data_IF_700466246170
#
_entry.id   IF_700466246170
#
_cell.length_a   1.000
_cell.length_b   1.000
_cell.length_c   1.000
_cell.angle_alpha   90.00
_cell.angle_beta   90.00
_cell.angle_gamma   90.00
#
_symmetry.space_group_name_H-M   'P 1'
#
loop_
_entity.id
_entity.type
_entity.pdbx_description
1 polymer ?
#
# COMPACT_ATOMS: atom_id res chain seq x y z
N UNK A 1 22.77 -6.19 -24.30
CA UNK A 1 22.24 -5.76 -24.04
C UNK A 1 21.09 -5.42 -24.27
N UNK A 2 20.96 -4.78 -25.60
CA UNK A 2 19.70 -4.88 -26.61
C UNK A 2 18.48 -5.89 -26.38
N UNK A 3 19.09 -7.15 -26.27
CA UNK A 3 18.61 -8.65 -26.50
C UNK A 3 18.07 -9.21 -25.44
N UNK A 4 18.24 -8.70 -24.16
CA UNK A 4 18.17 -9.36 -22.98
C UNK A 4 19.04 -10.47 -22.83
N UNK A 5 19.87 -10.46 -23.10
CA UNK A 5 20.78 -11.70 -22.78
C UNK A 5 21.43 -11.48 -21.72
N UNK A 6 21.67 -12.25 -21.14
CA UNK A 6 22.15 -12.21 -19.49
C UNK A 6 22.48 -13.26 -18.80
N UNK A 7 23.33 -14.14 -19.63
CA UNK A 7 24.08 -15.03 -19.23
C UNK A 7 25.39 -14.64 -18.86
N UNK A 8 25.70 -15.35 -17.79
CA UNK A 8 26.92 -15.05 -16.73
C UNK A 8 27.98 -14.79 -17.39
N UNK A 9 28.82 -13.78 -17.87
CA UNK A 9 30.62 -13.79 -17.66
C UNK A 9 30.55 -13.98 -16.26
N UNK A 10 30.35 -13.16 -15.13
CA UNK A 10 30.56 -13.14 -13.99
C UNK A 10 29.06 -13.00 -12.97
N UNK A 11 28.53 -13.88 -12.13
CA UNK A 11 27.23 -14.08 -11.57
C UNK A 11 27.10 -12.90 -10.71
N UNK A 12 25.74 -12.03 -10.79
CA UNK A 12 25.18 -11.17 -9.42
C UNK A 12 26.16 -11.40 -7.88
N UNK A 13 25.43 -12.60 -7.85
CA UNK A 13 25.83 -13.38 -6.36
C UNK A 13 27.36 -13.04 -6.21
N UNK A 14 28.09 -13.51 -6.95
CA UNK A 14 29.45 -13.11 -6.43
C UNK A 14 29.62 -11.96 -6.92
N UNK A 15 29.66 -11.25 -7.44
CA UNK A 15 30.16 -9.87 -7.67
C UNK A 15 29.90 -8.85 -6.49
N UNK A 16 28.11 -9.04 -5.63
CA UNK A 16 27.80 -8.47 -4.69
C UNK A 16 28.62 -9.33 -3.34
N UNK A 17 28.42 -10.39 -3.28
CA UNK A 17 30.11 -10.87 -2.30
C UNK A 17 31.42 -10.47 -2.63
N UNK A 18 32.04 -10.38 -4.08
CA UNK A 18 33.75 -9.81 -3.91
C UNK A 18 33.52 -8.02 -3.62
N UNK A 19 31.95 -7.33 -3.94
CA UNK A 19 32.05 -6.00 -3.06
C UNK A 19 31.77 -5.79 -2.21
N UNK A 20 31.33 -6.86 -1.21
CA UNK A 20 30.96 -6.83 0.50
C UNK A 20 32.40 -7.03 1.14
N UNK A 21 33.20 -7.64 0.61
CA UNK A 21 34.63 -8.28 0.96
C UNK A 21 35.62 -7.26 0.62
N UNK A 22 34.98 -6.49 -0.44
CA UNK A 22 35.96 -5.08 -0.76
C UNK A 22 35.82 -3.86 0.24
N UNK A 23 34.20 -3.82 0.76
CA UNK A 23 34.13 -2.65 1.52
C UNK A 23 34.57 -3.13 3.07
N UNK A 24 34.67 -4.59 3.50
CA UNK A 24 35.12 -5.04 4.57
C UNK A 24 36.51 -4.60 4.97
N UNK A 25 37.54 -5.00 3.75
CA UNK A 25 38.98 -4.89 4.01
C UNK A 25 38.98 -3.30 3.80
N UNK A 26 38.13 -2.53 3.35
CA UNK A 26 38.87 -0.74 3.05
C UNK A 26 38.99 -0.31 4.55
N UNK A 27 40.02 0.95 4.28
CA UNK A 27 39.86 1.67 5.19
C UNK A 27 39.75 3.10 5.68
N UNK A 28 38.64 2.76 4.35
CA UNK A 28 38.15 4.64 4.39
C UNK A 28 36.50 3.76 4.05
N UNK A 29 35.50 4.85 3.78
CA UNK A 29 34.16 4.78 2.96
C UNK A 29 34.30 4.45 1.85
N UNK A 30 34.01 3.15 1.19
CA UNK A 30 33.34 3.13 0.02
C UNK A 30 31.82 3.51 -0.71
N UNK A 31 31.69 4.89 -0.51
CA UNK A 31 30.06 5.42 -0.64
C UNK A 31 29.69 4.93 -1.65
N UNK A 32 30.23 5.04 -3.48
CA UNK A 32 29.77 4.71 -4.54
C UNK A 32 29.63 3.12 -4.50
N UNK A 33 30.71 2.25 -3.89
CA UNK A 33 30.47 0.79 -4.25
C UNK A 33 29.26 0.38 -3.12
N UNK A 34 28.92 1.12 -1.61
CA UNK A 34 28.25 0.40 -0.96
C UNK A 34 26.76 0.77 -2.21
N UNK A 35 26.49 1.41 -2.89
CA UNK A 35 24.96 2.38 -3.56
C UNK A 35 25.60 0.99 -4.61
N UNK A 36 26.57 0.34 -5.46
CA UNK A 36 26.46 -0.64 -6.54
C UNK A 36 25.76 -1.50 -5.57
N UNK A 37 26.33 -2.01 -4.67
CA UNK A 37 26.01 -3.41 -3.96
C UNK A 37 24.52 -3.06 -3.40
N UNK A 38 23.73 -1.93 -3.23
CA UNK A 38 23.03 -2.01 -2.57
C UNK A 38 21.22 -2.21 -4.14
N UNK A 39 22.11 -1.56 -5.48
CA UNK A 39 21.32 -2.20 -6.84
C UNK A 39 21.22 -3.17 -6.84
N UNK A 40 22.93 -3.85 -6.96
CA UNK A 40 22.67 -5.52 -7.41
C UNK A 40 21.81 -6.40 -6.49
N UNK A 41 21.69 -5.63 -4.65
CA UNK A 41 21.43 -6.69 -4.03
C UNK A 41 19.81 -6.75 -4.47
N UNK A 42 18.84 -5.55 -5.09
CA UNK A 42 17.59 -5.13 -5.44
C UNK A 42 17.34 -6.08 -6.24
N UNK A 43 18.42 -6.43 -7.27
CA UNK A 43 18.30 -7.61 -8.50
C UNK A 43 18.23 -9.10 -8.26
N UNK A 44 19.11 -9.01 -7.18
CA UNK A 44 19.18 -10.35 -6.48
C UNK A 44 17.84 -10.92 -6.12
N UNK A 45 17.17 -9.74 -5.00
CA UNK A 45 15.58 -10.55 -4.87
C UNK A 45 15.07 -9.78 -5.49
N UNK A 46 14.84 -9.83 -6.61
CA UNK A 46 14.04 -9.57 -7.72
C UNK A 46 14.23 -11.13 -8.72
N UNK A 47 15.25 -11.74 -7.57
CA UNK A 47 15.71 -13.36 -8.48
C UNK A 47 16.86 -13.69 -9.41
N UNK A 48 17.56 -12.34 -9.81
CA UNK A 48 18.86 -12.02 -10.91
C UNK A 48 19.83 -12.87 -10.15
N UNK A 49 19.62 -13.51 -9.05
CA UNK A 49 20.98 -13.72 -8.72
C UNK A 49 22.27 -14.66 -9.57
N UNK A 50 21.38 -15.10 -10.43
CA UNK A 50 22.23 -16.16 -11.46
C UNK A 50 22.37 -15.81 -12.93
N UNK A 51 22.14 -14.53 -12.82
CA UNK A 51 22.22 -13.78 -13.75
C UNK A 51 23.49 -13.42 -13.81
N UNK A 52 24.00 -12.72 -15.23
CA UNK A 52 25.46 -11.83 -15.62
C UNK A 52 25.66 -10.57 -14.48
N UNK A 53 26.12 -9.88 -14.45
CA UNK A 53 26.17 -8.66 -14.47
C UNK A 53 26.03 -7.51 -14.64
N UNK A 54 25.88 -7.63 -16.24
CA UNK A 54 24.97 -6.70 -17.20
C UNK A 54 23.75 -6.94 -17.09
N UNK A 55 22.81 -7.53 -16.70
CA UNK A 55 21.58 -7.21 -15.84
C UNK A 55 21.20 -6.03 -15.04
N UNK A 56 22.58 -5.43 -14.71
CA UNK A 56 22.12 -4.16 -13.92
C UNK A 56 21.49 -3.01 -14.29
N UNK A 57 21.43 -3.12 -15.80
CA UNK A 57 20.48 -2.20 -16.70
C UNK A 57 18.78 -2.74 -16.08
N UNK A 58 18.64 -4.22 -15.91
CA UNK A 58 17.02 -3.94 -15.01
C UNK A 58 16.54 -3.10 -14.28
N UNK A 59 17.89 -2.58 -13.30
CA UNK A 59 17.88 -1.51 -11.89
C UNK A 59 17.55 -0.55 -12.65
N UNK A 60 17.71 -0.18 -13.66
CA UNK A 60 17.09 1.03 -14.39
C UNK A 60 16.36 1.66 -14.91
N UNK A 61 15.63 0.22 -15.56
CA UNK A 61 14.57 0.04 -16.49
C UNK A 61 13.34 0.66 -15.61
N UNK A 62 12.89 1.23 -15.93
CA UNK A 62 11.22 2.18 -15.82
C UNK A 62 10.47 1.05 -15.40
N UNK A 63 9.74 0.53 -14.04
CA UNK A 63 8.62 -0.27 -14.22
C UNK A 63 7.47 0.15 -14.96
N UNK A 64 7.04 -1.01 -15.75
CA UNK A 64 6.47 -0.99 -16.88
C UNK A 64 5.02 -1.04 -16.28
N UNK A 65 3.65 -0.22 -16.01
CA UNK A 65 3.04 -0.22 -14.58
C UNK A 65 1.64 -0.22 -15.84
N UNK A 66 1.02 -1.36 -15.86
CA UNK A 66 0.14 -1.81 -16.69
C UNK A 66 -1.19 -2.07 -15.91
N UNK A 67 -1.50 -1.64 -14.15
CA UNK A 67 -2.78 -1.86 -13.58
C UNK A 67 -2.32 -0.75 -12.68
N UNK A 68 -2.97 -0.36 -11.97
CA UNK A 68 -2.88 0.23 -11.01
C UNK A 68 -4.07 -0.25 -9.58
N UNK A 69 -3.42 -0.65 -8.55
CA UNK A 69 -4.49 -1.21 -7.43
C UNK A 69 -4.55 0.08 -6.36
N UNK A 70 -5.99 0.21 -6.04
CA UNK A 70 -6.11 1.21 -4.75
C UNK A 70 -6.28 0.87 -2.96
N UNK A 71 -5.66 0.53 -2.05
CA UNK A 71 -6.35 0.84 -0.81
C UNK A 71 -7.52 1.34 -0.89
N UNK A 72 -8.63 1.57 0.04
CA UNK A 72 -9.83 2.46 0.03
C UNK A 72 -9.56 3.21 0.90
N UNK A 73 -9.85 2.10 2.42
CA UNK A 73 -9.83 2.91 3.76
C UNK A 73 -8.49 3.58 4.24
N UNK A 74 -8.85 5.37 3.99
CA UNK A 74 -7.52 6.20 4.06
C UNK A 74 -6.95 6.61 2.91
N UNK A 75 -6.51 5.78 1.86
CA UNK A 75 -6.48 6.26 0.29
C UNK A 75 -7.35 6.89 -0.24
N UNK A 76 -8.35 6.03 -0.56
CA UNK A 76 -9.29 6.66 -1.36
C UNK A 76 -10.20 8.03 -0.90
N UNK A 77 -10.91 7.28 0.64
CA UNK A 77 -11.47 7.60 1.23
C UNK A 77 -11.26 8.10 2.82
N UNK A 78 -11.33 9.75 3.46
CA UNK A 78 -10.87 10.03 4.46
C UNK A 78 -11.57 9.53 5.74
N UNK A 79 -11.90 7.92 5.51
CA UNK A 79 -12.47 7.25 6.48
C UNK A 79 -11.96 7.34 7.86
N UNK A 80 -10.04 7.24 8.24
CA UNK A 80 -9.92 7.40 9.49
C UNK A 80 -10.04 8.65 9.77
N UNK A 81 -10.44 9.54 9.52
CA UNK A 81 -10.69 10.80 10.72
C UNK A 81 -12.17 10.35 10.53
N UNK A 82 -13.08 10.13 9.87
CA UNK A 82 -14.63 9.47 10.21
C UNK A 82 -14.79 8.70 11.42
N UNK A 83 -13.64 7.51 11.60
CA UNK A 83 -13.53 6.33 12.46
C UNK A 83 -13.47 7.30 13.98
N UNK A 84 -12.15 8.07 13.77
CA UNK A 84 -11.83 8.94 14.82
C UNK A 84 -13.11 9.21 16.10
N UNK A 85 -13.15 10.88 14.69
CA UNK A 85 -14.92 11.45 15.64
C UNK A 85 -15.87 9.84 16.07
N UNK A 86 -16.11 8.66 15.64
CA UNK A 86 -16.96 7.59 15.64
C UNK A 86 -16.88 7.15 16.96
N UNK A 87 -15.30 6.77 16.89
CA UNK A 87 -15.28 6.06 18.46
C UNK A 87 -15.17 7.03 19.28
N UNK A 88 -14.94 8.29 19.66
CA UNK A 88 -14.71 8.84 20.59
C UNK A 88 -16.90 9.32 20.89
N UNK A 89 -17.44 9.41 19.83
CA UNK A 89 -19.04 9.53 19.98
C UNK A 89 -19.28 7.98 20.72
N UNK A 90 -19.33 7.40 20.23
CA UNK A 90 -19.69 5.67 20.74
C UNK A 90 -18.74 5.42 21.87
N UNK A 91 -17.78 5.89 21.81
CA UNK A 91 -17.39 5.40 23.52
C UNK A 91 -17.93 6.38 24.61
N UNK A 92 -18.11 7.48 24.27
CA UNK A 92 -19.21 8.31 25.51
C UNK A 92 -20.46 7.95 25.16
N UNK A 93 -20.75 7.27 24.33
CA UNK A 93 -22.10 6.29 24.25
C UNK A 93 -22.83 5.76 25.01
N UNK A 94 -21.32 4.85 25.15
CA UNK A 94 -21.21 3.02 25.91
C UNK A 94 -20.81 3.56 26.98
N UNK A 95 -20.22 4.88 27.91
CA UNK A 95 -19.12 5.39 29.01
C UNK A 95 -17.96 4.66 29.43
N UNK A 96 -17.47 4.38 27.65
CA UNK A 96 -16.27 3.66 27.92
C UNK A 96 -15.42 4.81 28.06
N UNK A 97 -13.87 4.67 28.91
CA UNK A 97 -13.06 5.68 29.36
C UNK A 97 -12.01 5.36 28.79
N UNK A 98 -11.18 6.78 27.46
CA UNK A 98 -10.28 6.50 27.08
C UNK A 98 -9.22 7.61 26.95
N UNK A 99 -8.04 7.47 26.55
CA UNK A 99 -7.02 8.60 26.67
C UNK A 99 -7.55 9.19 26.05
N UNK A 100 -7.16 10.44 25.35
CA UNK A 100 -7.85 11.68 24.65
C UNK A 100 -6.84 11.30 23.02
N UNK A 101 -5.97 10.41 23.51
CA UNK A 101 -4.74 9.76 22.38
C UNK A 101 -5.73 8.79 21.61
N UNK A 102 -6.84 8.37 21.93
CA UNK A 102 -7.63 7.21 21.37
C UNK A 102 -8.46 7.90 20.22
N UNK A 103 -8.69 6.80 19.11
CA UNK A 103 -8.35 5.44 18.87
C UNK A 103 -7.48 5.41 18.08
N UNK A 104 -5.81 6.40 17.93
CA UNK A 104 -5.01 6.24 17.25
C UNK A 104 -4.60 5.28 17.02
N UNK A 105 -4.15 4.32 18.16
CA UNK A 105 -3.66 3.08 18.26
C UNK A 105 -4.05 1.65 17.94
N UNK A 106 -5.99 2.21 17.45
CA UNK A 106 -6.54 0.49 16.92
C UNK A 106 -6.73 0.81 15.68
N UNK A 107 -6.19 2.55 14.87
CA UNK A 107 -5.87 2.06 13.56
C UNK A 107 -4.55 0.72 13.07
N UNK A 108 -5.48 -0.13 11.96
CA UNK A 108 -4.42 -0.25 11.39
C UNK A 108 -3.90 -2.07 12.35
N UNK A 109 -4.41 -1.87 13.67
CA UNK A 109 -3.98 -2.95 14.67
C UNK A 109 -4.39 -4.39 14.49
N UNK A 110 -3.96 -5.14 14.71
CA UNK A 110 -4.28 -6.25 14.61
C UNK A 110 -5.33 -6.75 16.08
N UNK A 111 -5.68 -7.78 15.62
CA UNK A 111 -7.01 -8.23 17.21
C UNK A 111 -5.90 -8.61 18.51
N UNK A 112 -4.65 -8.84 18.45
CA UNK A 112 -3.88 -9.18 19.52
C UNK A 112 -3.74 -8.40 20.44
N UNK A 113 -3.36 -6.88 19.78
CA UNK A 113 -3.44 -5.39 20.15
C UNK A 113 -4.61 -4.96 20.51
N UNK A 114 -5.95 -5.13 20.13
CA UNK A 114 -7.20 -4.66 20.32
C UNK A 114 -7.74 -5.49 22.23
N UNK A 115 -6.92 -6.68 21.88
CA UNK A 115 -7.20 -7.07 23.19
C UNK A 115 -6.33 -6.77 24.18
N UNK A 116 -5.29 -5.94 24.07
CA UNK A 116 -3.90 -5.40 24.64
C UNK A 116 -5.10 -4.36 25.42
N UNK A 117 -5.35 -3.69 24.66
CA UNK A 117 -6.23 -2.14 24.84
C UNK A 117 -7.69 -3.04 25.65
N UNK A 118 -8.43 -3.79 25.30
CA UNK A 118 -9.58 -4.04 26.03
C UNK A 118 -9.10 -4.23 27.83
N UNK A 119 -7.86 -4.82 28.31
CA UNK A 119 -7.33 -5.15 29.27
C UNK A 119 -6.94 -4.05 29.60
N UNK A 120 -6.86 -3.09 29.23
CA UNK A 120 -5.93 -1.30 29.94
C UNK A 120 -6.99 -0.83 29.82
N UNK A 121 -8.75 -0.37 29.16
CA UNK A 121 -9.56 -0.22 29.21
C UNK A 121 -11.01 -0.80 28.77
N UNK A 122 -11.30 -1.64 29.46
CA UNK A 122 -12.58 -2.33 29.15
C UNK A 122 -13.94 -1.52 28.75
N UNK A 123 -14.30 -2.26 27.60
CA UNK A 123 -15.32 -2.02 26.47
C UNK A 123 -15.03 -0.99 25.48
N UNK A 124 -13.31 -1.28 25.19
CA UNK A 124 -12.93 -1.13 23.62
C UNK A 124 -13.25 -1.98 22.78
N UNK A 125 -13.46 -3.10 22.90
CA UNK A 125 -13.62 -4.34 21.82
C UNK A 125 -15.09 -4.05 21.55
N UNK A 126 -15.99 -3.88 22.68
CA UNK A 126 -17.45 -2.74 22.33
C UNK A 126 -17.54 -2.63 21.55
N UNK A 127 -17.26 -1.33 21.33
CA UNK A 127 -16.78 0.23 20.78
C UNK A 127 -16.99 -0.58 19.19
N UNK A 128 -15.50 -0.94 19.48
CA UNK A 128 -15.03 -1.26 17.90
C UNK A 128 -16.09 -2.06 17.27
N UNK A 129 -16.77 -3.13 17.93
CA UNK A 129 -17.79 -4.31 17.50
C UNK A 129 -18.67 -3.45 17.05
N UNK A 130 -19.49 -2.07 17.88
CA UNK A 130 -20.73 -1.17 17.39
C UNK A 130 -20.47 -0.47 15.80
N UNK A 131 -19.25 0.09 15.93
CA UNK A 131 -18.85 0.91 14.95
C UNK A 131 -18.66 0.03 13.68
N UNK A 132 -18.13 -1.10 13.63
CA UNK A 132 -17.91 -2.01 12.56
C UNK A 132 -19.46 -2.51 12.00
N UNK A 133 -20.76 -2.81 12.90
CA UNK A 133 -21.94 -2.64 12.42
C UNK A 133 -22.79 -1.14 12.10
N UNK A 134 -22.55 -0.51 12.28
CA UNK A 134 -22.76 0.94 11.84
C UNK A 134 -21.89 1.69 10.83
N UNK A 135 -21.11 1.30 10.82
CA UNK A 135 -19.98 2.27 9.49
C UNK A 135 -20.76 2.40 8.69
N UNK A 136 -21.55 1.88 7.69
CA UNK A 136 -22.11 2.08 6.38
C UNK A 136 -22.92 3.44 6.37
N UNK A 137 -23.76 3.39 7.67
CA UNK A 137 -24.66 4.09 7.77
C UNK A 137 -23.94 5.35 8.61
N UNK A 138 -23.46 5.41 9.09
CA UNK A 138 -22.39 6.83 9.83
C UNK A 138 -21.44 7.15 8.65
N UNK A 139 -21.10 6.53 7.85
CA UNK A 139 -20.32 7.09 6.80
C UNK A 139 -20.71 8.20 5.70
N UNK A 140 -22.37 7.46 5.49
CA UNK A 140 -23.30 8.39 4.93
C UNK A 140 -23.50 9.78 5.84
N UNK A 141 -23.88 9.75 6.95
CA UNK A 141 -24.48 9.97 8.16
C UNK A 141 -23.12 11.62 8.53
N UNK A 142 -21.86 11.44 8.26
CA UNK A 142 -21.03 11.82 8.22
C UNK A 142 -20.49 12.63 6.99
N UNK A 143 -20.15 12.20 5.71
CA UNK A 143 -20.05 12.69 4.34
C UNK A 143 -21.50 12.87 3.69
N UNK A 144 -22.51 13.76 4.29
CA UNK A 144 -23.43 13.93 3.59
C UNK A 144 -23.44 14.29 2.12
N UNK A 145 -22.17 14.83 1.43
CA UNK A 145 -22.63 15.70 -0.03
C UNK A 145 -21.47 14.47 -0.64
N UNK A 146 -21.96 13.87 -1.99
CA UNK A 146 -21.03 13.00 -2.72
C UNK A 146 -19.72 13.98 -2.89
N UNK A 147 -18.96 12.99 -2.89
CA UNK A 147 -16.92 13.58 -2.81
C UNK A 147 -16.46 14.00 -1.77
N UNK A 148 -17.15 14.71 -0.33
CA UNK A 148 -17.02 15.14 0.29
C UNK A 148 -15.74 14.34 1.20
N UNK A 149 -15.90 12.65 0.84
CA UNK A 149 -15.14 11.80 1.92
C UNK A 149 -13.43 11.72 0.63
N UNK A 150 -14.13 12.18 -0.35
CA UNK A 150 -12.35 11.62 -0.89
C UNK A 150 -11.34 12.25 -0.76
N UNK A 151 -10.13 11.40 -0.90
CA UNK A 151 -8.88 11.75 -0.62
C UNK A 151 -8.40 12.72 -2.09
N UNK A 152 -7.40 14.03 -1.68
CA UNK A 152 -6.51 15.26 -2.33
C UNK A 152 -6.08 14.31 -3.40
N UNK A 153 -6.90 14.66 -4.68
CA UNK A 153 -6.27 14.34 -6.04
C UNK A 153 -6.57 13.13 -6.87
N UNK A 154 -7.63 12.02 -5.67
CA UNK A 154 -8.60 11.00 -5.99
C UNK A 154 -9.37 11.36 -7.56
N UNK A 155 -10.22 12.12 -7.97
CA UNK A 155 -11.12 11.96 -8.93
C UNK A 155 -9.75 12.83 -10.26
N UNK A 156 -8.76 13.60 -10.01
CA UNK A 156 -7.86 13.53 -11.14
C UNK A 156 -6.89 12.62 -11.84
N UNK A 157 -6.63 11.58 -10.42
CA UNK A 157 -5.83 9.94 -10.81
C UNK A 157 -7.02 9.01 -11.57
N UNK A 158 -8.06 9.51 -11.03
CA UNK A 158 -8.93 8.27 -11.89
C UNK A 158 -9.25 8.83 -12.93
N UNK A 159 -9.58 10.14 -13.68
CA UNK A 159 -9.45 10.42 -14.82
C UNK A 159 -8.19 10.46 -15.61
N UNK A 160 -7.08 10.76 -15.04
CA UNK A 160 -6.52 10.38 -15.47
C UNK A 160 -5.94 8.65 -16.08
N UNK A 161 -5.97 8.06 -14.88
CA UNK A 161 -6.13 6.25 -15.48
C UNK A 161 -6.60 5.84 -16.94
N UNK A 162 -8.37 6.76 -16.24
CA UNK A 162 -8.99 6.15 -17.96
C UNK A 162 -8.82 6.67 -19.00
N UNK A 163 -8.79 7.90 -18.94
CA UNK A 163 -7.86 8.33 -20.27
C UNK A 163 -6.58 7.66 -21.62
N UNK A 164 -5.99 7.49 -19.96
CA UNK A 164 -4.68 6.57 -20.45
C UNK A 164 -5.27 4.87 -20.66
N UNK A 165 -6.51 4.40 -20.31
CA UNK A 165 -6.86 3.08 -20.67
C UNK A 165 -6.07 2.21 -19.61
N UNK A 166 -5.83 2.35 -18.06
CA UNK A 166 -4.82 1.94 -17.43
C UNK A 166 -6.20 1.42 -16.60
N UNK A 167 -6.09 -0.19 -16.80
CA UNK A 167 -7.15 -1.12 -15.53
C UNK A 167 -6.72 -0.35 -14.17
N UNK A 168 -8.03 -0.53 -13.35
CA UNK A 168 -7.50 -0.66 -11.98
C UNK A 168 -8.76 -1.20 -10.94
N UNK A 169 -8.03 -1.67 -9.99
CA UNK A 169 -8.88 -2.66 -8.94
C UNK A 169 -9.03 -1.69 -7.74
N UNK A 170 -9.80 -2.22 -6.70
CA UNK A 170 -9.70 -1.82 -5.48
C UNK A 170 -9.92 -2.73 -4.63
N UNK A 171 -8.52 -3.02 -3.75
CA UNK A 171 -8.22 -4.07 -3.14
C UNK A 171 -8.25 -3.57 -1.10
N UNK A 172 -9.20 -3.82 -0.57
CA UNK A 172 -9.98 -2.93 0.82
C UNK A 172 -9.94 -4.32 1.70
N UNK A 173 -9.61 -4.23 3.14
CA UNK A 173 -10.37 -4.88 3.99
C UNK A 173 -11.59 -4.90 4.64
N UNK A 174 -12.18 -4.00 4.16
CA UNK A 174 -13.84 -3.84 4.13
C UNK A 174 -14.71 -4.68 3.62
N UNK A 175 -15.99 -5.04 4.00
CA UNK A 175 -16.85 -5.72 3.58
C UNK A 175 -16.99 -5.04 2.29
N UNK A 176 -17.76 -6.56 0.87
CA UNK A 176 -17.98 -6.35 -0.31
C UNK A 176 -18.85 -5.16 -0.82
N UNK A 177 -19.61 -5.01 0.31
CA UNK A 177 -21.09 -4.25 0.45
C UNK A 177 -20.71 -2.89 0.41
N UNK A 178 -20.03 -2.68 1.65
CA UNK A 178 -19.39 -1.39 2.07
C UNK A 178 -18.39 -0.71 1.22
N UNK A 179 -17.63 -1.32 0.70
CA UNK A 179 -17.10 -1.05 -0.79
C UNK A 179 -17.66 -0.40 -1.89
N UNK A 180 -18.74 -1.34 -2.23
CA UNK A 180 -19.70 -0.24 -3.52
C UNK A 180 -20.44 0.56 -3.08
N UNK A 181 -20.58 0.88 -1.82
CA UNK A 181 -21.25 1.85 -1.28
C UNK A 181 -20.43 3.16 -1.44
N UNK A 182 -19.31 2.74 -0.44
CA UNK A 182 -18.54 4.22 -0.51
C UNK A 182 -18.06 4.54 -1.98
N UNK A 183 -17.34 3.41 -2.64
CA UNK A 183 -17.12 3.92 -3.96
C UNK A 183 -18.39 4.78 -5.11
N UNK A 184 -19.65 4.41 -4.22
CA UNK A 184 -21.09 5.06 -5.12
C UNK A 184 -21.19 6.38 -4.68
N UNK A 185 -20.09 7.18 -3.67
CA UNK A 185 -20.87 8.26 -2.83
C UNK A 185 -19.39 9.22 -3.33
N UNK A 186 -18.53 8.99 -4.66
CA UNK A 186 -17.42 9.73 -4.95
C UNK A 186 -17.69 10.94 -5.41
N UNK A 187 -18.75 11.17 -5.85
CA UNK A 187 -19.18 12.28 -6.77
C UNK A 187 -19.03 12.92 -7.97
N UNK A 188 -18.21 11.11 -8.46
CA UNK A 188 -18.20 11.45 -9.96
C UNK A 188 -18.20 9.99 -10.72
N UNK A 189 -18.45 9.19 -11.86
CA UNK A 189 -17.86 8.16 -12.09
C UNK A 189 -16.67 7.26 -11.49
N UNK A 190 -16.59 6.18 -10.35
CA UNK A 190 -15.45 5.59 -10.29
C UNK A 190 -16.16 3.84 -10.16
N UNK A 191 -15.48 3.85 -11.52
CA UNK A 191 -15.64 2.16 -11.88
C UNK A 191 -14.90 1.41 -12.16
N UNK A 192 -14.02 0.51 -10.71
CA UNK A 192 -12.95 0.01 -10.87
C UNK A 192 -13.23 -1.82 -11.82
N UNK A 193 -12.65 -1.85 -12.34
CA UNK A 193 -12.55 -2.88 -13.39
C UNK A 193 -12.43 -4.38 -12.72
N UNK A 194 -11.93 -4.40 -10.67
CA UNK A 194 -11.98 -5.49 -10.09
C UNK A 194 -11.98 -4.73 -8.58
N UNK A 195 -13.04 -5.58 -7.97
CA UNK A 195 -13.25 -5.26 -6.35
C UNK A 195 -12.83 -6.60 -5.57
N UNK A 196 -11.89 -6.64 -4.98
CA UNK A 196 -11.31 -7.27 -3.90
C UNK A 196 -11.54 -7.04 -2.67
N UNK A 197 -12.26 -8.19 -1.60
CA UNK A 197 -12.47 -8.10 -0.29
C UNK A 197 -11.39 -9.05 0.28
N UNK A 198 -10.91 -8.50 1.66
CA UNK A 198 -10.06 -9.97 2.32
C UNK A 198 -10.97 -10.69 3.15
N UNK A 199 -12.55 -10.05 2.76
CA UNK A 199 -13.91 -10.74 3.48
C UNK A 199 -14.18 -11.79 2.74
N UNK A 200 -13.74 -11.89 1.30
CA UNK A 200 -13.79 -13.05 0.53
C UNK A 200 -13.02 -14.42 0.57
N UNK A 201 -12.85 -14.59 1.87
CA UNK A 201 -11.75 -15.77 2.72
C UNK A 201 -10.17 -15.28 2.47
N UNK A 202 -9.65 -14.33 1.72
CA UNK A 202 -8.46 -13.79 1.76
C UNK A 202 -7.76 -13.58 3.07
N UNK A 203 -6.40 -13.69 3.02
CA UNK A 203 -5.75 -13.60 4.46
C UNK A 203 -5.68 -11.61 4.47
N UNK A 204 -6.03 -11.49 5.68
CA UNK A 204 -5.34 -10.08 5.73
C UNK A 204 -4.35 -9.35 5.74
N UNK A 205 -3.87 -7.70 5.12
CA UNK A 205 -2.59 -7.43 5.07
C UNK A 205 -1.93 -8.00 6.16
N UNK A 206 -0.61 -7.73 6.30
CA UNK A 206 0.13 -8.03 5.66
C UNK A 206 0.74 -9.18 4.57
N UNK A 207 -0.40 -10.18 4.70
CA UNK A 207 -0.78 -11.15 3.77
C UNK A 207 -0.54 -10.21 2.06
N UNK A 208 -0.19 -10.93 1.14
CA UNK A 208 -0.24 -10.32 -0.03
C UNK A 208 -1.80 -10.70 -1.06
N UNK A 209 -2.52 -11.50 0.10
CA UNK A 209 -3.76 -12.61 -1.06
C UNK A 209 -4.12 -11.39 -1.95
N UNK A 210 -5.43 -10.38 -1.18
CA UNK A 210 -5.93 -9.19 -1.80
C UNK A 210 -5.17 -8.95 -2.99
N UNK A 211 -4.17 -7.95 -2.83
CA UNK A 211 -3.84 -7.29 -4.26
C UNK A 211 -3.11 -8.75 -5.32
N UNK A 212 -2.52 -9.80 -4.92
CA UNK A 212 -2.45 -11.10 -6.02
C UNK A 212 -3.64 -11.60 -6.66
N UNK A 213 -4.56 -11.62 -6.03
CA UNK A 213 -5.93 -11.54 -6.27
C UNK A 213 -6.50 -10.60 -7.16
N UNK A 214 -6.70 -9.39 -6.81
CA UNK A 214 -6.57 -8.00 -7.82
C UNK A 214 -5.71 -8.48 -8.90
N UNK A 215 -4.65 -8.03 -9.11
CA UNK A 215 -3.63 -8.79 -10.26
C UNK A 215 -4.25 -9.68 -11.17
N UNK A 216 -4.64 -11.20 -10.55
CA UNK A 216 -5.27 -11.94 -11.26
C UNK A 216 -6.19 -11.75 -12.05
N UNK A 217 -7.13 -11.31 -11.50
CA UNK A 217 -8.56 -10.65 -11.90
C UNK A 217 -8.76 -9.36 -12.83
N UNK A 218 -7.55 -8.89 -12.84
CA UNK A 218 -6.96 -8.06 -14.05
C UNK A 218 -6.36 -8.37 -15.27
N UNK A 219 -5.91 -9.51 -14.86
CA UNK A 219 -5.09 -10.24 -16.08
C UNK A 219 -3.59 -9.84 -16.30
N UNK A 220 -3.30 -9.25 -14.82
CA UNK A 220 -2.17 -8.45 -14.73
C UNK A 220 -1.14 -9.14 -14.13
N UNK A 221 -0.08 -9.55 -14.57
CA UNK A 221 1.31 -9.87 -13.75
C UNK A 221 1.53 -8.96 -12.44
N UNK A 222 1.66 -9.11 -11.42
CA UNK A 222 2.15 -8.29 -10.06
C UNK A 222 2.98 -7.48 -10.51
N UNK A 223 4.26 -8.18 -11.15
CA UNK A 223 5.66 -7.29 -11.54
C UNK A 223 5.20 -5.91 -11.84
N UNK A 224 4.19 -5.94 -12.90
CA UNK A 224 3.25 -4.88 -13.78
C UNK A 224 2.12 -4.00 -13.20
N UNK A 225 2.16 -3.86 -11.69
CA UNK A 225 0.94 -3.86 -11.04
C UNK A 225 1.76 -2.63 -10.05
N UNK A 226 0.90 -1.37 -9.72
CA UNK A 226 1.43 -0.34 -8.91
C UNK A 226 -0.14 -0.15 -8.17
N UNK A 227 -0.02 -0.32 -6.77
CA UNK A 227 -0.34 -0.37 -5.41
C UNK A 227 -0.29 0.63 -4.45
N UNK A 228 -1.48 1.46 -4.42
CA UNK A 228 -1.02 2.84 -3.86
C UNK A 228 -2.25 2.13 -2.27
N UNK A 229 -1.29 2.74 -1.25
CA UNK A 229 -1.70 2.49 0.17
C UNK A 229 -0.63 4.16 0.92
N UNK A 230 -1.80 3.60 2.11
CA UNK A 230 -1.30 4.90 3.50
C UNK A 230 -0.92 3.72 4.51
N UNK A 231 -1.32 2.59 4.62
CA UNK A 231 -0.70 2.05 5.49
C UNK A 231 0.55 0.70 5.45
N UNK A 232 1.10 0.76 6.89
CA UNK A 232 2.38 -0.32 6.86
C UNK A 232 1.95 -1.47 6.51
N UNK A 233 0.74 -1.65 7.13
CA UNK A 233 0.68 -3.77 6.27
C UNK A 233 0.22 -3.61 5.05
N UNK A 234 -0.72 -2.40 4.12
CA UNK A 234 -0.56 -2.34 3.05
C UNK A 234 0.66 -2.51 2.31
N UNK A 235 1.33 -1.64 2.51
CA UNK A 235 2.94 -1.44 2.10
C UNK A 235 3.47 -2.80 2.33
N UNK A 236 3.37 -3.77 3.06
CA UNK A 236 4.20 -4.70 3.50
C UNK A 236 3.57 -5.80 2.49
N UNK A 237 1.98 -5.69 2.54
CA UNK A 237 1.40 -6.42 1.30
C UNK A 237 1.90 -6.29 0.19
N UNK A 238 2.00 -5.31 -0.51
CA UNK A 238 2.15 -4.85 -1.67
C UNK A 238 3.28 -5.76 -1.82
N UNK A 239 4.91 -5.36 -1.12
CA UNK A 239 6.10 -5.95 -1.28
C UNK A 239 5.85 -7.56 -1.56
N UNK A 240 5.07 -8.18 -0.01
CA UNK A 240 5.33 -9.17 -0.35
C UNK A 240 4.75 -10.19 -1.57
N UNK A 241 3.84 -9.08 -2.42
CA UNK A 241 3.13 -9.19 -3.65
C UNK A 241 3.71 -9.12 -4.67
N UNK A 242 5.37 -8.66 -4.89
CA UNK A 242 6.30 -7.74 -5.57
C UNK A 242 5.99 -7.51 -6.43
N UNK A 243 4.33 -6.31 -6.20
CA UNK A 243 4.63 -5.48 -7.02
C UNK A 243 5.05 -3.97 -6.72
N UNK A 244 4.91 -3.10 -7.81
CA UNK A 244 5.60 -1.50 -7.25
C UNK A 244 4.73 -1.04 -6.43
N UNK A 245 4.58 0.07 -5.46
CA UNK A 245 4.17 0.49 -4.05
C UNK A 245 4.13 1.88 -4.53
N UNK A 246 3.39 2.66 -4.08
CA UNK A 246 3.83 4.25 -3.42
C UNK A 246 2.81 4.30 -2.35
N UNK A 247 3.69 4.72 -1.28
CA UNK A 247 3.16 5.15 -0.02
C UNK A 247 2.94 6.50 0.15
N UNK A 248 1.41 7.14 0.10
CA UNK A 248 0.32 7.96 0.30
C UNK A 248 0.44 8.66 1.45
N UNK A 249 1.17 9.21 1.66
CA UNK A 249 1.44 9.84 3.51
C UNK A 249 -0.02 10.61 3.54
N UNK A 250 -0.90 10.35 4.82
CA UNK A 250 -1.73 10.49 5.20
C UNK A 250 -1.40 11.13 6.64
N UNK A 251 -1.53 10.55 7.99
CA UNK A 251 -1.80 11.27 9.19
C UNK A 251 -0.27 10.91 9.86
N UNK A 252 -0.24 9.56 9.62
CA UNK A 252 0.76 8.80 10.35
C UNK A 252 2.20 8.32 9.62
N UNK A 253 3.43 9.26 9.95
CA UNK A 253 4.67 9.19 9.45
C UNK A 253 4.86 7.66 9.57
N UNK A 254 5.68 7.40 8.83
CA UNK A 254 5.95 6.04 8.20
C UNK A 254 7.52 5.89 9.53
N UNK A 255 7.40 4.60 10.26
CA UNK A 255 8.34 3.99 11.05
C UNK A 255 9.27 3.45 10.18
N UNK A 256 10.79 3.34 11.03
CA UNK A 256 11.73 2.80 9.96
C UNK A 256 11.53 1.65 9.58
N UNK A 257 10.99 0.47 10.04
CA UNK A 257 10.58 -0.51 9.52
C UNK A 257 9.74 -0.79 8.20
N UNK A 258 8.99 0.36 8.60
CA UNK A 258 8.19 0.69 7.21
C UNK A 258 8.67 1.46 5.98
N UNK A 259 9.40 2.08 6.14
CA UNK A 259 11.02 2.94 5.69
C UNK A 259 11.16 1.84 4.24
N UNK A 260 11.60 0.48 5.27
CA UNK A 260 12.59 -0.62 4.69
C UNK A 260 11.65 -0.91 3.07
N UNK A 261 10.06 -0.83 3.37
CA UNK A 261 9.40 -1.03 2.22
C UNK A 261 8.96 -0.43 1.73
N UNK A 262 9.21 1.11 2.00
CA UNK A 262 8.25 2.53 0.73
C UNK A 262 9.54 2.23 -0.61
N UNK A 263 8.86 2.04 -1.78
CA UNK A 263 9.62 2.32 -3.00
C UNK A 263 9.63 3.97 -3.08
N UNK A 264 8.56 4.17 -3.20
CA UNK A 264 8.55 5.73 -3.65
C UNK A 264 6.97 6.36 -2.42
N UNK A 265 6.84 7.63 -2.31
CA UNK A 265 5.79 8.36 -1.72
C UNK A 265 5.47 9.66 -2.25
N UNK A 266 4.30 10.18 -1.65
CA UNK A 266 3.67 11.12 -2.43
C UNK A 266 2.59 11.51 -1.65
N UNK A 267 2.90 12.62 -1.22
CA UNK A 267 1.87 14.02 0.05
C UNK A 267 0.26 13.68 -0.60
N UNK A 268 -0.40 12.93 -1.90
CA UNK A 268 -1.46 13.14 -2.50
C UNK A 268 -1.56 12.15 -3.23
N UNK A 269 -3.07 11.71 -3.81
CA UNK A 269 -3.11 10.81 -5.31
C UNK A 269 -2.48 11.96 -6.51
N UNK A 270 -2.60 12.98 -6.10
CA UNK A 270 -2.07 13.80 -7.58
C UNK A 270 -0.68 13.16 -8.37
N UNK A 271 0.30 13.24 -7.19
CA UNK A 271 1.92 13.37 -7.45
C UNK A 271 1.93 11.93 -8.12
N UNK A 272 1.16 10.73 -7.72
CA UNK A 272 0.86 9.53 -8.64
C UNK A 272 0.79 9.53 -10.02
N UNK A 273 -0.06 10.86 -10.42
CA UNK A 273 0.00 10.85 -12.10
C UNK A 273 1.25 11.41 -12.26
N UNK A 274 2.21 12.14 -11.62
CA UNK A 274 3.65 12.32 -12.37
C UNK A 274 4.36 10.91 -11.99
N UNK A 275 4.23 10.15 -11.38
CA UNK A 275 5.21 9.05 -11.38
C UNK A 275 4.88 8.29 -12.73
N UNK A 276 3.21 8.15 -12.90
CA UNK A 276 3.11 7.08 -13.95
C UNK A 276 2.82 7.68 -15.23
N UNK A 277 3.49 9.32 -15.46
CA UNK A 277 4.06 9.50 -16.71
C UNK A 277 5.30 9.81 -16.81
N UNK A 278 6.34 9.11 -16.08
CA UNK A 278 7.74 8.69 -15.71
C UNK A 278 7.97 7.33 -16.34
N UNK A 279 6.55 6.82 -15.30
CA UNK A 279 6.89 5.02 -16.36
C UNK A 279 6.32 5.33 -17.63
N UNK A 280 6.33 5.68 -18.42
CA UNK A 280 5.76 5.87 -19.70
C UNK A 280 6.95 5.75 -20.74
#
# INVERSE_FOLDING_TARGET
MLENDYAPGFYVKHFVKDLKIAVQEANFPLYGVNRVIKEYVDLMDRGMSDLGTQCLIEYFRKPQIKAVIFDMDGLMFNTEKMFKDEFKEKAKELGVSCPDYFPEPLIGCDSRKVAEFEAMYPGVTRVMEEIQEERVDYFFTYFKEPGSANMVGLQNLIEYIEENKIPYAVASSSHPQAIKKFLSHAGFVLSPNVIVSSKEGYKSKPAPDVFLAAAERLDVKPENCLVLEDSKHGIMAAANAKMHSIFIQDQIAPDDEMKEYIQESCTDLNGVIDYLKRCK
#
